data_IF_035146974133
#
_entry.id   IF_035146974133
#
_cell.length_a   1.000
_cell.length_b   1.000
_cell.length_c   1.000
_cell.angle_alpha   90.00
_cell.angle_beta   90.00
_cell.angle_gamma   90.00
#
_symmetry.space_group_name_H-M   'P 1'
#
loop_
_entity.id
_entity.type
_entity.pdbx_description
1 polymer ?
#
# COMPACT_ATOMS: atom_id res chain seq x y z
N UNK A 1 -43.08 -79.87 34.78
CA UNK A 1 -41.92 -80.71 33.93
C UNK A 1 -42.14 -79.77 33.16
N UNK A 2 -41.00 -80.29 32.23
CA UNK A 2 -40.40 -79.75 30.50
C UNK A 2 -41.12 -77.95 30.05
N UNK A 3 -40.17 -77.20 29.58
CA UNK A 3 -38.88 -76.75 29.34
C UNK A 3 -39.54 -76.48 27.83
N UNK A 4 -39.17 -75.78 27.41
CA UNK A 4 -38.32 -75.40 26.27
C UNK A 4 -38.21 -73.80 25.31
N UNK A 5 -37.51 -73.18 25.18
CA UNK A 5 -36.96 -72.13 24.03
C UNK A 5 -37.79 -70.70 23.47
N UNK A 6 -37.39 -69.52 23.72
CA UNK A 6 -36.10 -68.89 23.58
C UNK A 6 -36.18 -68.07 22.05
N UNK A 7 -36.64 -66.34 22.01
CA UNK A 7 -36.36 -65.86 21.31
C UNK A 7 -35.44 -64.37 21.69
N UNK A 8 -34.04 -64.12 21.54
CA UNK A 8 -33.11 -63.50 21.29
C UNK A 8 -33.94 -62.19 20.80
N UNK A 9 -33.54 -60.87 21.45
CA UNK A 9 -33.02 -59.70 20.85
C UNK A 9 -32.81 -58.68 21.50
N UNK A 10 -31.63 -58.63 20.69
CA UNK A 10 -30.42 -57.67 21.64
C UNK A 10 -30.37 -56.53 21.50
N UNK A 11 -30.72 -55.21 22.46
CA UNK A 11 -30.29 -54.19 22.43
C UNK A 11 -29.26 -53.32 22.73
N UNK A 12 -28.87 -53.05 21.78
CA UNK A 12 -27.09 -52.44 21.80
C UNK A 12 -26.99 -51.45 22.87
N UNK A 13 -26.22 -51.51 23.71
CA UNK A 13 -26.45 -50.22 24.58
C UNK A 13 -25.17 -49.37 23.54
N UNK A 14 -25.75 -48.12 23.55
CA UNK A 14 -24.65 -46.98 22.66
C UNK A 14 -24.32 -45.99 23.90
N UNK A 15 -23.19 -46.24 24.23
CA UNK A 15 -22.36 -45.20 25.19
C UNK A 15 -21.90 -44.66 24.19
N UNK A 16 -22.50 -42.90 24.45
CA UNK A 16 -22.01 -42.21 23.85
C UNK A 16 -20.78 -41.77 24.37
N UNK A 17 -19.75 -42.21 23.86
CA UNK A 17 -18.36 -41.79 24.52
C UNK A 17 -18.60 -40.28 24.73
N UNK A 18 -18.20 -39.78 26.32
CA UNK A 18 -18.31 -38.31 26.79
C UNK A 18 -16.57 -38.42 26.45
N UNK A 19 -16.53 -37.66 25.14
CA UNK A 19 -15.15 -36.83 24.81
C UNK A 19 -15.46 -35.68 26.28
N UNK A 20 -14.42 -35.36 26.41
CA UNK A 20 -14.43 -33.83 27.42
C UNK A 20 -14.36 -32.98 26.81
N UNK A 21 -15.42 -31.89 27.36
CA UNK A 21 -15.52 -30.90 26.62
C UNK A 21 -14.31 -30.01 26.61
N UNK A 22 -14.00 -29.92 25.14
CA UNK A 22 -12.59 -29.07 25.31
C UNK A 22 -12.74 -27.56 25.46
N UNK A 23 -11.86 -27.75 26.64
CA UNK A 23 -11.37 -26.26 27.49
C UNK A 23 -11.11 -25.18 26.03
N UNK A 24 -12.35 -24.64 25.74
CA UNK A 24 -12.40 -23.12 25.98
C UNK A 24 -11.81 -22.30 26.55
N UNK A 25 -10.57 -22.76 26.68
CA UNK A 25 -10.05 -22.45 28.49
C UNK A 25 -9.98 -20.85 27.77
N UNK A 26 -10.15 -19.98 29.45
CA UNK A 26 -9.49 -18.38 30.00
C UNK A 26 -10.28 -17.29 29.74
N UNK A 27 -11.56 -17.44 28.68
CA UNK A 27 -11.52 -15.62 28.68
C UNK A 27 -13.16 -15.83 28.85
N UNK A 28 -13.40 -14.36 30.00
CA UNK A 28 -14.75 -14.24 30.11
C UNK A 28 -15.97 -13.95 29.00
N UNK A 29 -16.90 -14.09 29.23
CA UNK A 29 -17.93 -13.73 28.30
C UNK A 29 -17.82 -12.12 28.08
N UNK A 30 -17.80 -11.07 29.47
CA UNK A 30 -17.45 -10.17 29.57
C UNK A 30 -16.32 -9.56 28.82
N UNK A 31 -15.08 -10.09 28.85
CA UNK A 31 -13.86 -9.93 27.79
C UNK A 31 -14.08 -9.74 26.71
N UNK A 32 -14.76 -10.35 25.73
CA UNK A 32 -14.62 -10.33 24.39
C UNK A 32 -15.25 -9.23 23.93
N UNK A 33 -16.23 -8.32 24.84
CA UNK A 33 -16.82 -7.31 24.01
C UNK A 33 -15.71 -6.12 24.28
N UNK A 34 -14.91 -6.01 25.45
CA UNK A 34 -14.02 -4.88 25.92
C UNK A 34 -13.02 -5.34 25.53
N UNK A 35 -12.51 -6.45 24.54
CA UNK A 35 -11.34 -6.62 23.75
C UNK A 35 -11.56 -6.43 22.33
N UNK A 36 -12.80 -6.63 21.70
CA UNK A 36 -13.22 -6.62 20.43
C UNK A 36 -13.42 -4.59 20.39
N UNK A 37 -13.85 -3.69 21.72
CA UNK A 37 -13.93 -2.45 21.01
C UNK A 37 -12.25 -2.00 21.66
N UNK A 38 -11.75 -2.43 22.07
CA UNK A 38 -10.14 -2.05 22.12
C UNK A 38 -9.61 -2.51 20.65
N UNK A 39 -9.61 -3.36 20.11
CA UNK A 39 -8.93 -3.45 19.10
C UNK A 39 -9.55 -2.37 17.91
N UNK A 40 -11.03 -2.45 17.59
CA UNK A 40 -11.90 -1.51 16.85
C UNK A 40 -11.30 -0.22 16.85
N UNK A 41 -11.30 0.34 18.42
CA UNK A 41 -10.67 1.58 18.55
C UNK A 41 -9.21 2.31 17.77
N UNK A 42 -8.40 1.04 18.56
CA UNK A 42 -7.07 0.58 17.44
C UNK A 42 -7.02 0.94 16.09
N UNK A 43 -8.02 0.13 15.54
CA UNK A 43 -7.91 0.17 14.01
C UNK A 43 -8.67 1.54 13.57
N UNK A 44 -9.56 1.71 13.98
CA UNK A 44 -9.88 3.29 13.80
C UNK A 44 -8.79 4.08 14.26
N UNK A 45 -8.16 4.38 14.78
CA UNK A 45 -7.11 5.48 15.32
C UNK A 45 -5.96 5.16 14.18
N UNK A 46 -5.76 4.35 14.12
CA UNK A 46 -4.97 4.06 12.96
C UNK A 46 -5.19 4.60 11.42
N UNK A 47 -6.66 3.83 11.25
CA UNK A 47 -7.00 4.26 9.85
C UNK A 47 -7.05 6.08 9.69
N UNK A 48 -7.45 6.73 11.15
CA UNK A 48 -7.61 8.41 10.80
C UNK A 48 -6.13 9.06 10.87
N UNK A 49 -5.12 8.42 11.93
CA UNK A 49 -4.03 8.77 11.37
C UNK A 49 -3.40 8.62 10.05
N UNK A 50 -3.38 7.76 9.58
CA UNK A 50 -3.18 7.39 8.07
C UNK A 50 -3.85 8.47 6.98
N UNK A 51 -5.38 8.34 7.72
CA UNK A 51 -6.17 9.74 6.57
C UNK A 51 -5.34 11.43 6.62
N UNK A 52 -5.11 10.91 8.31
CA UNK A 52 -4.54 12.76 8.60
C UNK A 52 -3.22 12.58 7.68
N UNK A 53 -2.51 11.97 7.64
CA UNK A 53 -0.67 11.71 7.33
C UNK A 53 -1.11 12.08 5.09
N UNK A 54 -2.00 11.70 4.38
CA UNK A 54 -2.30 11.91 3.45
C UNK A 54 -2.43 13.44 3.34
N UNK A 55 -3.59 13.75 4.27
CA UNK A 55 -3.82 14.93 4.27
C UNK A 55 -2.90 16.11 3.94
N UNK A 56 -2.05 15.45 5.05
CA UNK A 56 -0.96 16.83 5.14
C UNK A 56 0.20 16.66 4.13
N UNK A 57 0.26 15.62 3.62
CA UNK A 57 1.47 15.22 2.41
C UNK A 57 0.38 16.48 1.23
N UNK A 58 -0.53 16.00 0.99
CA UNK A 58 -1.50 16.71 -0.23
C UNK A 58 -1.41 18.30 0.15
N UNK A 59 -1.54 18.40 1.56
CA UNK A 59 -1.24 20.05 1.89
C UNK A 59 -0.45 20.48 1.42
N UNK A 60 0.78 19.93 1.72
CA UNK A 60 2.50 20.23 1.25
C UNK A 60 2.80 20.13 0.16
N UNK A 61 2.41 19.38 -0.71
CA UNK A 61 2.64 19.19 -2.08
C UNK A 61 1.70 19.56 -2.69
N UNK A 62 0.61 19.62 -2.56
CA UNK A 62 -0.28 19.64 -3.71
C UNK A 62 -0.56 21.00 -4.37
N UNK A 63 0.31 22.02 -4.06
CA UNK A 63 0.68 22.84 -5.17
C UNK A 63 1.43 22.78 -6.09
N UNK A 64 2.40 21.77 -5.95
CA UNK A 64 3.16 21.46 -7.12
C UNK A 64 2.15 21.28 -8.15
N UNK A 65 1.17 20.53 -8.52
CA UNK A 65 -0.25 20.77 -9.22
C UNK A 65 0.01 22.01 -10.30
N UNK A 66 -0.04 23.22 -9.62
CA UNK A 66 -0.26 24.59 -10.39
C UNK A 66 1.39 24.27 -10.90
N UNK A 67 2.57 24.01 -10.87
CA UNK A 67 3.41 24.37 -11.28
C UNK A 67 3.62 23.77 -12.96
N UNK A 68 4.66 24.08 -13.80
CA UNK A 68 4.96 23.69 -15.16
C UNK A 68 5.82 23.18 -14.95
N UNK A 69 6.11 22.06 -15.97
CA UNK A 69 7.68 21.31 -16.26
C UNK A 69 8.79 22.59 -16.30
N UNK A 70 10.13 21.90 -15.58
CA UNK A 70 11.01 22.77 -15.92
C UNK A 70 12.15 22.61 -16.85
N UNK A 71 13.24 23.74 -17.25
CA UNK A 71 13.99 23.31 -18.32
C UNK A 71 15.42 22.82 -17.76
N UNK A 72 15.42 21.64 -17.45
CA UNK A 72 16.71 20.99 -16.71
C UNK A 72 16.79 19.22 -17.68
N UNK A 73 15.82 18.69 -17.08
CA UNK A 73 15.89 16.95 -17.58
C UNK A 73 14.19 16.59 -17.92
N UNK A 74 13.11 17.63 -17.72
CA UNK A 74 11.66 17.71 -18.30
C UNK A 74 12.09 17.30 -19.63
N UNK A 75 12.31 18.05 -20.31
CA UNK A 75 12.60 17.46 -21.84
C UNK A 75 12.87 15.98 -22.30
N UNK A 76 14.47 15.86 -21.32
CA UNK A 76 14.57 14.81 -21.92
C UNK A 76 13.67 13.48 -21.36
N UNK A 77 12.97 13.94 -20.25
CA UNK A 77 12.52 12.52 -19.76
C UNK A 77 10.95 12.25 -20.04
N UNK A 78 10.29 13.38 -20.31
CA UNK A 78 9.11 13.73 -21.21
C UNK A 78 8.79 14.57 -22.04
N UNK A 79 8.99 16.29 -21.92
CA UNK A 79 8.50 16.79 -23.68
C UNK A 79 9.12 17.01 -24.48
N UNK A 80 10.44 16.44 -24.92
CA UNK A 80 11.12 16.02 -26.30
C UNK A 80 11.24 14.33 -26.43
N UNK A 81 10.95 13.89 -25.19
CA UNK A 81 11.35 12.16 -25.18
C UNK A 81 9.98 11.46 -26.31
N UNK A 82 10.30 11.39 -27.41
CA UNK A 82 8.90 10.73 -28.05
C UNK A 82 8.37 9.50 -27.56
N UNK A 83 9.53 8.32 -26.84
CA UNK A 83 8.86 6.95 -26.79
C UNK A 83 7.80 7.16 -25.79
N UNK A 84 7.93 7.69 -24.43
CA UNK A 84 7.55 8.03 -23.94
C UNK A 84 6.31 9.37 -23.85
N UNK A 85 6.25 9.93 -24.82
CA UNK A 85 4.96 10.85 -25.17
C UNK A 85 3.69 10.14 -26.14
N UNK A 86 4.42 9.28 -26.77
CA UNK A 86 3.32 8.03 -27.09
C UNK A 86 2.27 7.51 -26.41
N UNK A 87 2.57 7.36 -25.22
CA UNK A 87 2.02 6.44 -24.51
C UNK A 87 2.39 4.72 -23.73
N UNK A 88 1.81 4.10 -23.20
CA UNK A 88 2.06 3.22 -23.08
C UNK A 88 1.83 2.13 -24.43
N UNK A 89 2.57 1.56 -24.67
CA UNK A 89 2.38 0.81 -25.77
C UNK A 89 3.21 -0.71 -25.73
N UNK A 90 3.23 -1.63 -26.44
CA UNK A 90 3.97 -2.67 -26.14
C UNK A 90 5.53 -2.33 -26.77
N UNK A 91 5.68 -1.44 -27.94
CA UNK A 91 6.69 -0.98 -28.64
C UNK A 91 7.69 0.27 -27.51
N UNK A 92 7.10 0.95 -26.79
CA UNK A 92 7.49 2.19 -25.72
C UNK A 92 7.97 0.79 -24.55
N UNK A 93 7.17 0.00 -24.21
CA UNK A 93 7.39 -1.30 -22.99
C UNK A 93 8.43 -1.54 -23.40
N UNK A 94 8.85 -2.35 -24.62
CA UNK A 94 9.97 -2.79 -25.33
C UNK A 94 11.18 -2.10 -25.32
N UNK A 95 10.85 -0.22 -25.42
CA UNK A 95 11.85 0.37 -25.44
C UNK A 95 12.20 0.85 -23.63
N UNK A 96 11.65 1.40 -23.06
CA UNK A 96 11.69 1.53 -21.56
C UNK A 96 12.75 0.13 -21.02
N UNK A 97 12.44 -1.06 -21.24
CA UNK A 97 13.36 -2.24 -20.86
C UNK A 97 14.88 -2.61 -21.26
N UNK A 98 15.19 -2.19 -22.86
CA UNK A 98 16.21 -2.09 -23.68
C UNK A 98 17.20 -0.92 -23.80
N UNK A 99 16.81 0.29 -23.51
CA UNK A 99 17.38 1.75 -23.40
C UNK A 99 17.78 2.26 -22.76
N UNK A 100 19.02 2.56 -22.13
CA UNK A 100 19.58 3.97 -21.26
C UNK A 100 19.27 5.24 -21.96
N UNK A 101 18.45 5.92 -21.67
CA UNK A 101 18.47 7.24 -21.96
C UNK A 101 18.62 8.23 -20.71
N UNK A 102 18.62 9.55 -21.01
CA UNK A 102 19.36 10.42 -20.04
C UNK A 102 20.49 9.82 -19.22
N UNK A 103 21.00 9.29 -19.43
CA UNK A 103 22.02 8.55 -18.56
C UNK A 103 21.75 7.20 -17.66
N UNK A 104 20.37 7.47 -17.65
CA UNK A 104 19.68 6.28 -16.66
C UNK A 104 19.38 5.40 -17.54
N UNK A 105 19.11 4.21 -16.63
CA UNK A 105 18.18 2.82 -16.97
C UNK A 105 17.28 2.72 -15.99
N UNK A 106 15.77 2.92 -15.74
CA UNK A 106 15.33 2.74 -14.98
C UNK A 106 13.44 2.61 -15.48
N UNK A 107 13.05 1.44 -16.32
CA UNK A 107 11.74 0.97 -17.10
C UNK A 107 10.83 1.41 -16.20
N UNK A 108 10.69 1.07 -15.06
CA UNK A 108 9.31 1.68 -14.47
C UNK A 108 9.14 3.04 -14.32
N UNK A 109 9.85 3.76 -14.34
CA UNK A 109 9.90 5.37 -14.35
C UNK A 109 9.31 5.45 -16.03
N UNK A 110 9.97 5.16 -17.26
CA UNK A 110 9.82 5.41 -18.26
C UNK A 110 8.32 5.04 -18.89
N UNK A 111 7.74 3.85 -18.04
CA UNK A 111 6.13 3.48 -18.20
C UNK A 111 5.54 3.89 -17.50
N UNK A 112 5.61 4.97 -16.31
CA UNK A 112 4.66 5.60 -15.46
C UNK A 112 5.37 7.18 -15.89
N UNK A 113 5.76 6.98 -16.98
CA UNK A 113 5.49 8.77 -17.60
C UNK A 113 4.96 8.09 -18.98
N UNK A 114 4.94 7.50 -19.66
CA UNK A 114 4.31 6.90 -20.51
C UNK A 114 2.60 6.87 -20.36
N UNK A 115 2.13 6.13 -19.32
CA UNK A 115 0.83 6.58 -18.34
C UNK A 115 0.01 8.02 -18.50
N UNK A 116 1.40 8.61 -18.16
CA UNK A 116 0.56 9.64 -17.41
C UNK A 116 0.74 10.93 -18.74
N UNK A 117 1.55 10.71 -20.00
CA UNK A 117 1.49 11.06 -21.20
C UNK A 117 0.04 11.11 -21.63
N UNK A 118 -0.21 9.17 -21.33
CA UNK A 118 -1.51 8.46 -21.76
C UNK A 118 -2.91 9.35 -21.50
N UNK A 119 -2.95 9.55 -20.48
CA UNK A 119 -3.95 10.40 -19.35
C UNK A 119 -4.04 11.65 -19.26
N UNK A 120 -2.94 12.49 -19.48
CA UNK A 120 -2.80 13.90 -19.31
C UNK A 120 -2.38 14.80 -20.40
N UNK A 121 -1.83 13.11 -21.34
CA UNK A 121 -0.30 14.61 -22.44
C UNK A 121 0.43 15.32 -21.84
N UNK A 122 0.61 16.65 -22.20
CA UNK A 122 1.68 17.33 -21.85
C UNK A 122 1.30 18.18 -20.49
N UNK A 123 0.19 18.32 -19.77
CA UNK A 123 -0.47 19.08 -19.10
C UNK A 123 0.67 18.49 -17.71
N UNK A 124 1.46 19.61 -17.45
CA UNK A 124 2.42 19.34 -16.12
C UNK A 124 1.56 18.76 -14.53
N UNK A 125 0.16 19.91 -14.43
CA UNK A 125 -0.23 19.07 -13.81
C UNK A 125 -0.68 17.85 -12.84
N UNK A 126 -1.15 16.53 -14.45
CA UNK A 126 -1.19 15.44 -14.34
C UNK A 126 0.01 15.11 -14.08
N UNK A 127 1.26 15.10 -14.45
CA UNK A 127 2.64 14.77 -14.03
C UNK A 127 3.03 14.71 -12.43
N UNK A 128 2.91 15.53 -11.97
CA UNK A 128 3.17 16.46 -10.44
C UNK A 128 1.73 15.74 -9.38
N UNK A 129 0.74 15.48 -10.32
CA UNK A 129 -0.49 14.67 -9.53
C UNK A 129 -0.38 13.08 -9.31
N UNK A 130 0.85 12.68 -10.34
CA UNK A 130 0.92 11.75 -10.59
C UNK A 130 1.93 11.04 -8.89
N UNK A 131 3.06 11.95 -9.09
CA UNK A 131 4.15 12.13 -8.12
C UNK A 131 3.81 12.05 -6.86
N UNK A 132 2.60 13.35 -6.68
CA UNK A 132 2.09 13.32 -5.15
C UNK A 132 1.42 11.98 -4.61
N UNK A 133 0.71 11.58 -5.45
CA UNK A 133 -0.26 10.52 -5.13
C UNK A 133 0.89 9.42 -5.14
N UNK A 134 1.88 9.41 -5.74
CA UNK A 134 2.88 8.20 -5.23
C UNK A 134 3.92 8.20 -4.27
N UNK A 135 3.71 9.39 -3.43
CA UNK A 135 4.52 10.01 -2.37
C UNK A 135 3.63 10.05 -0.95
N UNK A 136 2.09 9.69 -1.31
CA UNK A 136 1.06 9.69 -0.05
C UNK A 136 0.83 8.26 -0.22
N UNK A 137 1.02 7.04 -1.26
CA UNK A 137 1.20 5.97 -1.10
C UNK A 137 2.72 4.95 -0.53
N UNK A 138 3.44 6.09 -0.54
CA UNK A 138 4.85 5.11 -0.10
C UNK A 138 4.86 6.25 1.58
N UNK A 139 3.77 6.79 1.91
CA UNK A 139 4.08 7.47 3.36
C UNK A 139 3.36 6.34 4.25
N UNK A 140 1.77 6.06 3.48
CA UNK A 140 1.37 5.38 4.16
C UNK A 140 1.65 3.74 4.12
N UNK A 141 2.33 3.47 3.33
CA UNK A 141 3.07 2.07 2.86
C UNK A 141 4.20 2.12 4.45
N UNK A 142 4.72 2.74 4.29
CA UNK A 142 5.90 3.08 5.22
C UNK A 142 5.19 2.95 6.71
N UNK A 143 4.35 3.81 7.00
CA UNK A 143 3.34 3.68 7.90
C UNK A 143 2.94 3.21 8.45
N UNK A 144 2.49 2.05 7.84
CA UNK A 144 1.79 0.29 8.06
C UNK A 144 2.78 -1.05 7.79
N UNK A 145 3.98 -0.57 7.25
CA UNK A 145 4.80 -1.34 7.76
C UNK A 145 5.74 -1.08 8.89
N UNK A 146 6.11 0.10 9.55
CA UNK A 146 6.60 -0.33 10.54
C UNK A 146 5.65 -0.29 11.74
N UNK A 147 4.23 -0.01 11.85
CA UNK A 147 3.17 -0.66 12.67
C UNK A 147 3.37 -1.63 12.89
N UNK A 148 3.23 -2.31 11.41
CA UNK A 148 3.55 -4.08 11.26
C UNK A 148 4.83 -4.49 12.26
N UNK A 149 6.30 -4.16 12.54
CA UNK A 149 7.13 -4.82 12.44
C UNK A 149 7.31 -4.41 13.95
N UNK A 150 7.03 -2.70 14.29
CA UNK A 150 7.34 -2.88 15.87
C UNK A 150 5.93 -2.72 16.52
N UNK A 151 5.04 -2.64 16.50
CA UNK A 151 3.61 -2.70 16.70
C UNK A 151 3.20 -0.92 17.27
N UNK A 152 4.08 -0.32 17.41
CA UNK A 152 4.13 0.90 17.93
C UNK A 152 3.51 1.93 17.13
N UNK A 153 2.05 2.00 17.05
CA UNK A 153 1.18 3.11 16.41
C UNK A 153 1.47 4.64 16.39
N UNK A 154 2.03 5.35 17.51
CA UNK A 154 2.69 6.39 17.33
C UNK A 154 4.33 6.91 16.96
N UNK A 155 4.90 5.69 17.44
CA UNK A 155 6.09 5.97 16.91
C UNK A 155 6.12 5.75 14.81
N UNK A 156 5.26 4.92 14.62
CA UNK A 156 5.40 4.33 13.36
C UNK A 156 4.92 5.86 12.42
N UNK A 157 3.72 6.22 12.85
CA UNK A 157 3.31 7.88 12.26
C UNK A 157 4.05 8.92 12.52
N UNK A 158 4.75 8.87 13.39
CA UNK A 158 5.92 9.85 13.59
C UNK A 158 6.66 10.19 12.81
N UNK A 159 7.71 8.66 12.02
CA UNK A 159 8.70 8.46 11.61
C UNK A 159 7.94 8.40 10.38
N UNK A 160 6.84 8.14 10.00
CA UNK A 160 6.37 8.06 8.13
C UNK A 160 5.85 9.72 8.26
N UNK A 161 5.50 10.16 8.93
CA UNK A 161 5.25 12.20 9.06
C UNK A 161 6.51 12.57 8.71
N UNK A 162 7.51 12.47 9.59
CA UNK A 162 8.93 12.88 9.28
C UNK A 162 9.60 12.54 8.03
N UNK A 163 9.45 10.95 7.35
CA UNK A 163 9.70 11.11 6.17
C UNK A 163 9.25 11.25 5.08
N UNK A 164 7.73 11.87 5.47
CA UNK A 164 6.70 12.26 4.28
C UNK A 164 7.05 14.08 3.79
N UNK A 165 7.34 14.44 4.74
CA UNK A 165 7.26 16.03 4.96
C UNK A 165 9.03 16.50 5.30
N UNK A 166 9.86 15.54 4.99
CA UNK A 166 11.12 15.67 4.93
C UNK A 166 11.64 16.91 3.83
N UNK A 167 12.15 18.04 4.01
CA UNK A 167 12.48 19.01 2.76
C UNK A 167 13.79 18.55 1.66
N UNK A 168 14.16 17.32 2.25
CA UNK A 168 14.97 16.39 0.46
C UNK A 168 13.63 16.13 -0.36
N UNK A 169 12.52 15.73 0.33
CA UNK A 169 11.54 15.12 -0.84
C UNK A 169 11.20 16.27 -1.85
N UNK A 170 11.12 17.75 -1.76
CA UNK A 170 11.10 18.67 -2.43
C UNK A 170 11.44 17.92 -3.91
N UNK A 171 12.81 17.85 -4.06
CA UNK A 171 13.67 17.58 -5.25
C UNK A 171 12.75 16.25 -5.92
N UNK A 172 12.73 15.21 -5.34
CA UNK A 172 11.51 13.84 -5.58
C UNK A 172 10.13 13.95 -5.92
N UNK A 173 9.49 14.84 -5.85
CA UNK A 173 8.11 14.96 -5.37
C UNK A 173 7.86 16.01 -6.22
N UNK A 174 8.36 16.95 -6.55
CA UNK A 174 7.82 18.32 -7.36
C UNK A 174 8.42 18.36 -8.46
N UNK A 175 9.88 17.46 -8.91
CA UNK A 175 10.20 17.29 -10.11
C UNK A 175 10.10 16.65 -10.80
N UNK A 176 8.93 16.61 -11.54
CA UNK A 176 8.91 15.15 -12.45
C UNK A 176 9.89 14.36 -12.86
N UNK A 177 10.72 14.85 -13.43
CA UNK A 177 11.84 13.80 -14.26
C UNK A 177 12.24 13.06 -12.81
N UNK A 178 12.49 13.37 -11.36
CA UNK A 178 12.57 12.55 -10.33
C UNK A 178 11.63 11.72 -9.93
N UNK A 179 10.88 11.12 -10.49
CA UNK A 179 9.45 10.23 -10.20
C UNK A 179 10.79 9.00 -9.82
N UNK A 180 11.92 8.69 -10.36
CA UNK A 180 12.68 7.45 -10.10
C UNK A 180 12.99 7.09 -8.60
N UNK A 181 12.95 8.19 -7.76
CA UNK A 181 13.18 8.26 -6.58
C UNK A 181 11.91 7.71 -5.84
N UNK A 182 10.59 8.25 -6.12
CA UNK A 182 9.54 7.99 -5.45
C UNK A 182 9.31 6.51 -6.08
N UNK A 183 9.33 5.94 -6.98
CA UNK A 183 8.97 4.88 -7.46
C UNK A 183 9.61 3.63 -6.54
N UNK A 184 11.44 3.90 -6.71
CA UNK A 184 11.76 2.96 -6.06
C UNK A 184 11.85 2.96 -4.25
N UNK A 185 11.29 3.93 -3.91
CA UNK A 185 10.58 3.90 -2.29
C UNK A 185 9.86 3.32 -2.28
N UNK A 186 8.53 3.75 -2.90
CA UNK A 186 7.52 2.98 -2.83
C UNK A 186 7.11 1.47 -2.91
N UNK A 187 8.50 0.78 -3.79
CA UNK A 187 9.01 -0.39 -3.95
C UNK A 187 9.43 -1.61 -2.85
N UNK A 188 10.28 -0.43 -2.69
CA UNK A 188 11.40 -1.24 -1.39
C UNK A 188 10.46 -1.11 0.00
N UNK A 189 9.47 -0.43 0.38
CA UNK A 189 8.32 -0.69 0.99
C UNK A 189 7.22 -1.76 0.97
N UNK A 190 7.16 -2.73 0.01
CA UNK A 190 6.41 -3.53 -0.59
C UNK A 190 6.36 -4.95 -0.04
#
# INVERSE_FOLDING_TARGET
MTARWALTSSAKSTTITGKAPVAVTGMSIREIPAKMNSENTRRLTGIALGGMLAVLVVAVFGRAIRHGFIIFDDDIYVTANHSVRAGLSLAGAKWAFTTCHGANWHPLTWLSHMLDCQLFGLNPSGHHLSSVILHVASALLLFVALKRMTGGLWSSVTVATLFALHPLRVESVVWVSERKDILSGLFWML
#
